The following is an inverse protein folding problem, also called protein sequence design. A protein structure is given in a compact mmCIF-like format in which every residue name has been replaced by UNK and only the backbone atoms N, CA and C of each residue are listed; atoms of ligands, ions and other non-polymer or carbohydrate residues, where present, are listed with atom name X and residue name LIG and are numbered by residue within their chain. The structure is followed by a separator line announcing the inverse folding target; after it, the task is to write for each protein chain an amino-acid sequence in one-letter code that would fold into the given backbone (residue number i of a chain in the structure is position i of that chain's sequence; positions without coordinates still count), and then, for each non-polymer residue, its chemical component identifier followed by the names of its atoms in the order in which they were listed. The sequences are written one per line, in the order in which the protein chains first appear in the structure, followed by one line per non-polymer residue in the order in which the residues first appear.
data_IF_690530977594
#
_entry.id   IF_690530977594
#
_cell.length_a   1.000
_cell.length_b   1.000
_cell.length_c   1.000
_cell.angle_alpha   90.00
_cell.angle_beta   90.00
_cell.angle_gamma   90.00
#
_symmetry.space_group_name_H-M   'P 1'
#
loop_
_entity.id
_entity.type
_entity.pdbx_description
1 polymer ?
#
# COMPACT_ATOMS: atom_id res chain seq x y z
N UNK A 1 -39.46 -31.79 35.36
CA UNK A 1 -39.40 -30.18 35.93
C UNK A 1 -37.93 -29.78 35.25
N UNK A 2 -37.83 -29.66 34.09
CA UNK A 2 -36.53 -29.12 33.54
C UNK A 2 -36.24 -27.84 33.53
N UNK A 3 -35.27 -27.47 34.53
CA UNK A 3 -34.52 -26.21 34.35
C UNK A 3 -33.64 -25.70 33.10
N UNK A 4 -33.89 -24.77 32.89
CA UNK A 4 -33.50 -24.11 31.78
C UNK A 4 -32.30 -23.28 31.96
N UNK A 5 -30.82 -23.77 32.03
CA UNK A 5 -29.94 -22.95 32.57
C UNK A 5 -29.76 -21.89 31.08
N UNK A 6 -30.35 -20.43 31.53
CA UNK A 6 -29.75 -19.34 30.77
C UNK A 6 -28.67 -19.06 30.64
N UNK A 7 -27.42 -19.34 29.53
CA UNK A 7 -26.43 -18.53 29.43
C UNK A 7 -26.65 -17.41 28.56
N UNK A 8 -25.63 -16.44 29.92
CA UNK A 8 -25.83 -14.93 29.50
C UNK A 8 -24.57 -14.68 28.73
N UNK A 9 -24.38 -14.66 27.51
CA UNK A 9 -23.61 -14.29 26.41
C UNK A 9 -23.47 -12.94 26.67
N UNK A 10 -22.36 -12.43 27.26
CA UNK A 10 -21.92 -10.76 27.36
C UNK A 10 -21.36 -10.61 26.00
N UNK A 11 -21.80 -10.01 25.27
CA UNK A 11 -21.21 -9.78 24.24
C UNK A 11 -20.48 -8.45 24.28
N UNK A 12 -19.22 -8.19 24.72
CA UNK A 12 -18.23 -6.85 24.83
C UNK A 12 -18.37 -6.30 23.41
N UNK A 13 -19.14 -5.12 22.85
CA UNK A 13 -18.73 -4.91 21.53
C UNK A 13 -17.87 -3.35 22.05
N UNK A 14 -16.52 -3.85 21.74
CA UNK A 14 -15.62 -3.08 21.65
C UNK A 14 -15.48 -2.63 20.45
N UNK A 15 -15.63 -0.97 20.93
CA UNK A 15 -16.15 0.03 20.01
C UNK A 15 -14.94 0.99 19.57
N UNK A 16 -14.20 -0.08 19.31
CA UNK A 16 -12.90 0.31 18.66
C UNK A 16 -12.20 -0.45 17.13
N UNK A 17 -12.44 0.26 16.15
CA UNK A 17 -12.46 -0.57 14.45
C UNK A 17 -12.82 -0.26 13.61
N UNK A 18 -13.51 1.09 13.61
CA UNK A 18 -13.95 1.78 12.58
C UNK A 18 -12.81 1.78 11.04
N UNK A 19 -11.89 2.24 11.71
CA UNK A 19 -10.74 2.82 10.73
C UNK A 19 -10.33 1.99 10.15
N UNK A 20 -9.83 0.30 10.70
CA UNK A 20 -9.36 -0.84 10.06
C UNK A 20 -10.09 -1.30 8.76
N UNK A 21 -10.98 -0.63 8.74
CA UNK A 21 -12.00 -1.32 7.08
C UNK A 21 -11.79 -1.09 6.30
N UNK A 22 -11.53 0.73 6.38
CA UNK A 22 -11.26 1.36 5.34
C UNK A 22 -10.04 0.90 4.30
N UNK A 23 -9.30 0.73 3.15
CA UNK A 23 -8.20 0.90 2.29
C UNK A 23 -7.26 1.64 2.89
N UNK A 24 -8.19 3.14 3.01
CA UNK A 24 -7.62 4.53 3.54
C UNK A 24 -8.35 5.47 3.81
N UNK A 25 -7.83 6.20 5.03
CA UNK A 25 -8.61 7.28 5.97
C UNK A 25 -7.78 8.09 6.29
N UNK A 26 -8.85 9.39 5.79
CA UNK A 26 -8.01 10.87 5.94
C UNK A 26 -8.15 11.49 7.37
N UNK A 27 -6.83 12.08 7.74
CA UNK A 27 -6.31 12.03 9.22
C UNK A 27 -6.59 13.90 9.26
N UNK A 28 -7.28 14.48 10.10
CA UNK A 28 -7.55 16.21 10.30
C UNK A 28 -6.29 15.83 11.53
N UNK A 29 -4.99 16.00 10.81
CA UNK A 29 -4.00 16.08 11.68
C UNK A 29 -2.73 17.35 10.97
N UNK A 30 -1.82 17.75 11.55
CA UNK A 30 -0.75 18.12 11.70
C UNK A 30 0.32 18.01 11.48
N UNK A 31 1.33 18.01 10.75
CA UNK A 31 2.21 17.63 11.44
C UNK A 31 3.22 19.03 11.64
N UNK A 32 4.28 18.47 12.35
CA UNK A 32 5.39 19.64 12.68
C UNK A 32 6.19 20.32 11.59
N UNK A 33 6.84 21.49 11.37
CA UNK A 33 7.37 22.26 10.24
C UNK A 33 8.13 21.70 10.26
N UNK A 34 8.95 20.46 10.68
CA UNK A 34 10.51 19.86 10.07
C UNK A 34 10.21 18.64 9.51
N UNK A 35 8.98 18.58 9.60
CA UNK A 35 8.31 16.87 9.24
C UNK A 35 7.72 17.52 7.33
N UNK A 36 7.05 18.98 7.23
CA UNK A 36 6.98 19.83 6.12
C UNK A 36 8.38 19.89 5.48
N UNK A 37 8.97 20.17 6.09
CA UNK A 37 10.60 20.54 5.36
C UNK A 37 11.40 18.97 4.84
N UNK A 38 10.85 18.10 5.28
CA UNK A 38 11.78 16.91 5.24
C UNK A 38 10.87 16.16 4.10
N UNK A 39 9.62 16.31 3.40
CA UNK A 39 8.62 15.62 2.73
C UNK A 39 8.78 16.65 1.16
N UNK A 40 8.34 15.80 0.35
CA UNK A 40 7.44 16.09 -1.21
C UNK A 40 6.64 15.57 -1.46
N UNK A 41 5.96 16.14 -2.08
CA UNK A 41 4.75 15.68 -2.72
C UNK A 41 4.38 14.67 -3.23
N UNK A 42 6.10 14.43 -3.83
CA UNK A 42 5.79 12.74 -4.19
C UNK A 42 6.59 11.84 -3.50
N UNK A 43 7.45 12.30 -2.32
CA UNK A 43 8.23 11.55 -1.29
C UNK A 43 7.44 11.67 -0.32
N UNK A 44 6.19 11.13 0.71
CA UNK A 44 5.73 10.86 1.42
C UNK A 44 6.51 10.33 2.57
N UNK A 45 6.34 10.99 3.73
CA UNK A 45 6.95 10.40 4.93
C UNK A 45 6.29 9.15 5.51
N UNK A 46 6.52 7.99 5.28
CA UNK A 46 6.29 6.62 5.79
C UNK A 46 5.86 6.60 7.16
N UNK A 47 5.12 6.41 8.13
CA UNK A 47 5.28 6.13 9.86
C UNK A 47 4.39 4.75 9.62
N UNK A 48 5.36 4.09 10.84
CA UNK A 48 4.84 2.66 11.27
C UNK A 48 4.70 2.68 12.48
N UNK A 49 5.07 3.33 13.23
CA UNK A 49 4.70 3.69 14.48
C UNK A 49 4.67 4.63 15.62
N UNK A 50 3.60 4.44 16.52
CA UNK A 50 3.46 5.81 17.10
C UNK A 50 4.64 6.38 17.47
N UNK A 51 5.49 5.77 17.84
CA UNK A 51 7.00 6.30 18.33
C UNK A 51 7.78 7.52 17.08
N UNK A 52 7.25 6.79 15.61
CA UNK A 52 8.24 7.94 14.92
C UNK A 52 6.96 8.96 14.82
N UNK A 53 5.98 8.46 15.15
CA UNK A 53 4.65 9.49 14.89
C UNK A 53 4.98 11.22 15.82
N UNK A 54 5.90 10.57 17.33
CA UNK A 54 5.81 11.67 17.61
C UNK A 54 7.67 12.49 17.52
N UNK A 55 8.06 12.03 16.17
CA UNK A 55 9.03 12.59 15.81
C UNK A 55 8.34 13.44 15.06
N UNK A 56 7.44 13.36 14.42
CA UNK A 56 6.56 14.47 13.32
C UNK A 56 5.33 15.26 13.42
N UNK A 57 4.67 14.71 14.85
CA UNK A 57 4.06 15.53 15.20
C UNK A 57 3.80 16.21 16.73
N UNK A 58 3.16 17.32 16.85
CA UNK A 58 2.85 17.57 18.38
C UNK A 58 1.35 16.58 19.22
N UNK A 59 1.81 17.15 20.68
CA UNK A 59 0.80 16.23 21.50
C UNK A 59 -0.25 16.22 21.46
N UNK A 60 -0.83 17.12 20.98
CA UNK A 60 -2.48 17.90 20.43
C UNK A 60 -2.88 16.49 19.08
N UNK A 61 -1.57 16.05 18.26
CA UNK A 61 -2.26 15.58 17.02
C UNK A 61 -2.29 13.91 17.10
N UNK A 62 -1.23 13.62 18.16
CA UNK A 62 -0.79 12.16 18.76
C UNK A 62 -2.17 11.86 19.69
N UNK A 63 -2.84 12.90 19.96
CA UNK A 63 -4.21 12.14 20.85
C UNK A 63 -5.56 11.31 19.21
N UNK A 64 -5.41 11.96 18.45
CA UNK A 64 -5.84 11.43 16.74
C UNK A 64 -5.18 10.36 16.44
N UNK A 65 -4.15 10.07 16.53
CA UNK A 65 -3.09 9.19 15.96
C UNK A 65 -2.81 8.38 16.35
N UNK A 66 -3.29 8.13 18.10
CA UNK A 66 -3.04 7.04 19.54
C UNK A 66 -4.86 5.91 18.49
N UNK A 67 -5.54 6.84 17.44
CA UNK A 67 -6.62 5.53 17.31
C UNK A 67 -6.07 4.87 16.00
N UNK A 68 -5.22 5.16 15.79
CA UNK A 68 -4.39 4.18 14.67
C UNK A 68 -4.47 2.82 15.20
N UNK A 69 -4.32 2.01 14.52
CA UNK A 69 -4.03 0.30 14.52
C UNK A 69 -2.35 0.45 13.90
N UNK A 70 -1.56 0.75 14.55
CA UNK A 70 -0.10 0.60 13.37
C UNK A 70 0.04 -0.69 13.58
N UNK A 71 -0.15 -2.20 14.04
CA UNK A 71 -0.07 -3.43 13.63
C UNK A 71 -0.54 -3.31 12.06
N UNK A 72 -2.11 -3.01 11.70
CA UNK A 72 -2.49 -3.48 10.96
C UNK A 72 -2.77 -2.02 9.66
N UNK A 73 -2.00 -0.54 10.38
CA UNK A 73 -2.27 0.19 9.56
C UNK A 73 -1.18 0.91 9.92
N UNK A 74 -0.50 2.02 8.52
CA UNK A 74 0.46 2.94 8.84
C UNK A 74 0.20 4.26 8.16
N UNK A 75 1.16 5.38 8.48
CA UNK A 75 0.43 6.52 7.90
C UNK A 75 1.65 6.87 6.96
N UNK A 76 0.68 7.79 6.24
CA UNK A 76 1.26 8.37 4.84
C UNK A 76 0.94 10.25 5.42
N UNK A 77 2.79 10.79 5.15
CA UNK A 77 2.57 12.14 5.29
C UNK A 77 2.69 12.83 4.13
N UNK A 78 2.49 13.19 3.03
CA UNK A 78 2.06 14.33 2.08
C UNK A 78 2.31 15.80 2.60
N UNK A 79 3.30 16.31 2.66
CA UNK A 79 3.65 18.08 2.71
C UNK A 79 4.94 18.21 1.48
N UNK A 80 4.38 19.55 1.60
CA UNK A 80 5.12 20.18 0.85
C UNK A 80 4.62 21.79 0.64
N UNK A 81 5.61 22.77 0.03
CA UNK A 81 5.57 24.20 -0.15
C UNK A 81 5.06 24.29 -2.20
N UNK A 82 3.72 24.68 -2.62
CA UNK A 82 3.38 24.47 -3.73
C UNK A 82 2.70 25.69 -3.42
N UNK A 83 1.72 25.85 -5.41
CA UNK A 83 0.84 26.87 -5.75
C UNK A 83 -0.30 26.60 -4.76
N UNK A 84 -0.65 27.66 -4.37
CA UNK A 84 -2.50 27.62 -3.57
C UNK A 84 -3.37 26.82 -4.18
N UNK A 85 -3.26 26.19 -5.22
CA UNK A 85 -4.12 25.81 -6.03
C UNK A 85 -3.92 24.01 -6.60
N UNK A 86 -2.84 23.98 -5.42
CA UNK A 86 -2.25 22.37 -5.59
C UNK A 86 -3.68 21.30 -4.90
N UNK A 87 -3.52 20.67 -5.91
CA UNK A 87 -4.53 19.49 -5.07
C UNK A 87 -3.79 18.25 -5.56
N UNK A 88 -4.23 17.53 -4.07
CA UNK A 88 -3.11 15.90 -3.92
C UNK A 88 -4.57 15.30 -3.79
N UNK A 89 -4.95 14.18 -4.46
CA UNK A 89 -6.32 13.13 -5.27
C UNK A 89 -5.89 12.01 -4.83
N UNK A 90 -6.53 10.80 -4.24
CA UNK A 90 -6.34 9.50 -4.48
C UNK A 90 -7.56 8.68 -5.18
N UNK A 91 -7.05 7.70 -5.96
CA UNK A 91 -7.97 6.82 -6.64
C UNK A 91 -7.86 5.59 -5.69
N UNK A 92 -8.93 4.41 -5.06
CA UNK A 92 -9.02 3.25 -4.77
C UNK A 92 -9.10 2.17 -5.79
N UNK A 93 -8.43 1.45 -6.68
CA UNK A 93 -8.46 0.46 -7.44
C UNK A 93 -9.10 -0.70 -7.15
N UNK A 94 -10.29 -1.14 -7.61
CA UNK A 94 -10.96 -2.50 -7.28
C UNK A 94 -10.08 -3.68 -8.10
N UNK A 95 -9.12 -3.86 -6.90
CA UNK A 95 -8.30 -5.15 -7.05
C UNK A 95 -7.75 -5.53 -5.80
N UNK A 96 -7.41 -6.80 -5.48
CA UNK A 96 -6.96 -8.12 -5.11
C UNK A 96 -5.17 -7.61 -4.77
N UNK A 97 -4.42 -7.59 -3.61
CA UNK A 97 -5.23 -6.66 -2.49
C UNK A 97 -5.23 -5.44 -3.06
N UNK A 98 -5.99 -4.46 -2.59
CA UNK A 98 -6.61 -2.93 -3.02
C UNK A 98 -5.45 -2.06 -3.18
N UNK A 99 -5.40 -1.17 -4.02
CA UNK A 99 -4.20 -0.60 -4.91
C UNK A 99 -5.31 1.02 -4.92
N UNK A 100 -4.39 1.70 -4.28
CA UNK A 100 -4.15 3.33 -3.83
C UNK A 100 -3.07 3.93 -4.53
N UNK A 101 -3.80 5.13 -5.66
CA UNK A 101 -2.85 5.26 -6.50
C UNK A 101 -3.26 6.88 -6.19
N UNK A 102 -2.06 7.68 -6.03
CA UNK A 102 -2.42 9.33 -5.60
C UNK A 102 -1.81 10.21 -6.81
N UNK A 103 -2.49 11.18 -7.09
CA UNK A 103 -2.06 12.12 -7.77
C UNK A 103 -1.90 13.98 -7.77
N UNK A 104 -1.33 14.69 -8.39
CA UNK A 104 -1.12 16.14 -7.89
C UNK A 104 -1.38 16.35 -9.10
N UNK A 105 -2.33 17.38 -8.56
CA UNK A 105 -2.76 18.42 -10.11
C UNK A 105 -2.13 19.80 -9.35
N UNK A 106 -1.07 20.23 -10.18
CA UNK A 106 -0.53 21.68 -9.77
C UNK A 106 -1.60 22.87 -9.91
N UNK A 107 -1.44 23.45 -9.33
CA UNK A 107 -1.98 25.23 -9.71
C UNK A 107 -1.22 25.88 -10.36
N UNK A 108 -1.94 26.68 -11.02
CA UNK A 108 -1.13 27.59 -11.53
C UNK A 108 -0.66 29.07 -11.13
N UNK A 109 -1.13 29.03 -9.55
CA UNK A 109 -0.78 30.38 -8.57
C UNK A 109 0.95 30.28 -8.56
N UNK A 110 0.79 31.70 -8.67
CA UNK A 110 2.32 32.14 -7.85
C UNK A 110 2.82 32.60 -6.34
N UNK A 111 1.46 31.90 -5.63
CA UNK A 111 1.39 31.71 -3.95
C UNK A 111 2.18 30.64 -3.79
N UNK A 112 3.36 30.45 -3.05
CA UNK A 112 3.76 29.16 -2.50
C UNK A 112 3.51 29.02 -1.19
N UNK A 113 2.27 27.94 -0.81
CA UNK A 113 1.98 27.91 0.36
C UNK A 113 1.80 26.37 0.90
N UNK A 114 1.99 26.00 2.25
CA UNK A 114 2.41 25.27 2.65
C UNK A 114 1.03 23.72 2.80
N UNK A 115 1.07 22.65 2.31
CA UNK A 115 0.22 21.78 1.60
C UNK A 115 0.70 20.31 2.44
N UNK A 116 -0.70 20.39 3.60
CA UNK A 116 -0.42 18.93 4.42
C UNK A 116 -1.70 17.85 4.01
N UNK A 117 -1.56 16.74 4.00
CA UNK A 117 -2.17 15.93 3.85
C UNK A 117 -1.70 14.44 4.22
N UNK A 118 -2.69 13.60 5.41
CA UNK A 118 -2.12 12.52 6.76
C UNK A 118 -3.25 11.74 6.18
N UNK A 119 -2.67 10.33 5.66
CA UNK A 119 -3.66 9.17 5.49
C UNK A 119 -3.07 8.45 6.31
N UNK A 120 -4.13 7.42 7.34
CA UNK A 120 -3.73 6.09 7.93
C UNK A 120 -4.52 5.40 6.55
N UNK A 121 -3.24 4.10 6.35
CA UNK A 121 -3.40 3.45 5.51
C UNK A 121 -3.56 1.85 6.11
N UNK A 122 -4.41 1.11 5.46
CA UNK A 122 -3.80 -0.72 5.83
C UNK A 122 -2.99 -1.15 5.29
N UNK A 123 -2.03 -1.99 6.18
CA UNK A 123 -0.67 -2.50 5.80
C UNK A 123 -0.97 -3.48 4.82
N UNK A 124 -1.86 -4.27 4.13
CA UNK A 124 -2.34 -5.12 3.51
C UNK A 124 -2.30 -4.28 1.99
N UNK A 125 -2.78 -3.44 1.75
CA UNK A 125 -2.76 -2.09 0.84
C UNK A 125 -1.71 -2.25 -0.14
N UNK A 126 -1.49 -1.92 -1.91
CA UNK A 126 -0.17 -1.58 -1.64
C UNK A 126 -0.34 0.28 -2.45
N UNK A 127 0.41 1.18 -2.38
CA UNK A 127 -0.07 2.47 -2.97
C UNK A 127 1.22 2.59 -3.87
N UNK A 128 0.59 3.97 -4.75
CA UNK A 128 1.55 4.16 -5.53
C UNK A 128 1.16 5.83 -5.98
N UNK A 129 2.36 6.32 -6.78
CA UNK A 129 2.07 8.27 -7.13
C UNK A 129 2.14 7.87 -8.41
N UNK A 130 1.39 8.50 -9.09
CA UNK A 130 1.23 8.90 -10.63
C UNK A 130 2.26 10.21 -11.34
N UNK A 131 3.23 9.18 -11.77
CA UNK A 131 4.39 10.17 -12.81
C UNK A 131 3.66 11.15 -12.78
N UNK A 132 3.98 12.51 -12.80
CA UNK A 132 4.22 13.59 -13.76
C UNK A 132 4.64 13.61 -14.98
N UNK A 133 5.16 12.40 -15.40
CA UNK A 133 5.27 11.85 -17.38
C UNK A 133 4.07 11.00 -17.85
N UNK A 134 3.13 10.81 -17.03
CA UNK A 134 2.17 9.57 -17.30
C UNK A 134 0.90 10.60 -17.79
N UNK A 135 0.80 11.32 -18.13
CA UNK A 135 -0.13 12.35 -18.75
C UNK A 135 -0.99 11.64 -19.65
N UNK A 136 -0.10 10.35 -20.48
CA UNK A 136 -1.05 9.33 -21.36
C UNK A 136 -0.99 7.87 -20.94
N UNK A 137 -0.23 7.56 -19.88
CA UNK A 137 -0.78 5.87 -19.61
C UNK A 137 -2.01 5.69 -19.24
N UNK A 138 -2.91 4.94 -19.83
CA UNK A 138 -3.93 4.33 -19.59
C UNK A 138 -4.10 4.01 -18.38
N UNK A 139 -5.90 4.30 -17.37
CA UNK A 139 -5.61 3.92 -16.13
C UNK A 139 -5.37 2.79 -15.85
N UNK A 140 -4.44 2.57 -14.53
CA UNK A 140 -4.47 0.80 -13.67
C UNK A 140 -5.42 0.12 -14.27
N UNK A 141 -5.47 -0.97 -15.53
CA UNK A 141 -6.84 -1.53 -16.11
C UNK A 141 -6.91 -2.49 -14.79
N UNK A 142 -8.23 -2.72 -14.47
CA UNK A 142 -8.92 -3.11 -13.33
C UNK A 142 -8.47 -4.81 -13.72
N UNK A 143 -8.61 -5.23 -14.98
CA UNK A 143 -7.72 -6.76 -14.93
C UNK A 143 -6.09 -6.21 -14.73
N UNK A 144 -5.49 -7.94 -14.07
CA UNK A 144 -4.66 -8.13 -13.94
C UNK A 144 -3.59 -7.82 -14.78
N UNK A 145 -2.15 -8.30 -14.97
CA UNK A 145 -1.46 -7.80 -16.24
C UNK A 145 -1.57 -9.23 -16.27
N UNK A 146 -1.20 -9.19 -17.82
CA UNK A 146 -1.49 -10.33 -18.42
C UNK A 146 0.29 -11.48 -18.23
N UNK A 147 -0.34 -12.90 -17.75
CA UNK A 147 0.69 -13.61 -17.01
C UNK A 147 2.43 -13.59 -18.43
N UNK A 148 3.49 -13.45 -17.31
CA UNK A 148 4.43 -13.47 -18.92
C UNK A 148 4.95 -11.90 -19.10
N UNK A 149 3.77 -10.86 -19.00
CA UNK A 149 3.86 -9.84 -19.85
C UNK A 149 5.63 -9.08 -18.50
N UNK A 150 5.97 -8.17 -19.34
CA UNK A 150 6.81 -7.10 -18.38
C UNK A 150 6.20 -6.41 -17.65
N UNK A 151 5.27 -5.72 -17.65
CA UNK A 151 4.14 -5.49 -16.39
C UNK A 151 4.07 -6.29 -15.51
N UNK A 152 3.24 -7.21 -15.56
CA UNK A 152 3.23 -8.70 -15.04
C UNK A 152 4.10 -8.79 -13.94
N UNK A 153 5.63 -8.96 -14.72
CA UNK A 153 6.72 -9.63 -13.62
C UNK A 153 7.24 -8.35 -12.85
N UNK A 154 7.20 -7.44 -13.02
CA UNK A 154 7.46 -6.36 -12.33
C UNK A 154 6.48 -6.21 -11.28
N UNK A 155 4.79 -6.46 -11.40
CA UNK A 155 4.10 -6.43 -10.15
C UNK A 155 4.59 -7.75 -9.32
N UNK A 156 4.77 -8.65 -10.45
CA UNK A 156 5.37 -10.02 -9.13
C UNK A 156 6.29 -9.68 -8.47
N UNK A 157 7.50 -9.45 -9.15
CA UNK A 157 8.57 -8.80 -8.31
C UNK A 157 7.81 -8.37 -6.95
N UNK A 158 7.29 -6.75 -7.24
CA UNK A 158 6.77 -6.03 -6.00
C UNK A 158 6.16 -6.54 -5.09
N UNK A 159 5.37 -7.88 -5.58
CA UNK A 159 4.12 -8.23 -4.32
C UNK A 159 5.11 -9.55 -3.46
N UNK A 160 5.90 -10.35 -4.52
CA UNK A 160 6.61 -11.50 -3.68
C UNK A 160 8.22 -10.48 -3.01
N UNK A 161 7.99 -9.22 -3.20
CA UNK A 161 9.46 -8.99 -2.47
C UNK A 161 10.51 -9.30 -2.88
N UNK A 162 10.68 -9.77 -4.08
CA UNK A 162 12.13 -10.88 -4.52
C UNK A 162 13.22 -9.76 -4.35
N UNK A 163 13.21 -8.36 -4.80
CA UNK A 163 14.23 -7.55 -4.84
C UNK A 163 14.34 -6.55 -3.22
N UNK A 164 15.11 -6.69 -2.66
CA UNK A 164 15.10 -5.91 -1.39
C UNK A 164 15.28 -4.33 -1.83
N UNK A 165 15.11 -3.63 -0.70
CA UNK A 165 14.35 -2.22 -0.80
C UNK A 165 15.88 -1.73 -1.16
N UNK A 166 16.62 -2.39 -1.59
CA UNK A 166 18.28 -1.29 -1.81
C UNK A 166 18.44 -1.86 -3.87
N UNK A 167 17.56 -2.50 -4.11
CA UNK A 167 17.94 -2.92 -5.50
C UNK A 167 18.78 -3.81 -5.92
N UNK A 168 19.40 -4.47 -4.81
CA UNK A 168 19.80 -5.78 -5.17
C UNK A 168 19.13 -7.19 -4.85
N UNK A 169 19.16 -7.66 -6.35
CA UNK A 169 18.00 -8.98 -6.63
C UNK A 169 18.42 -9.42 -7.98
N UNK A 170 18.00 -10.65 -8.25
CA UNK A 170 18.03 -11.22 -9.72
C UNK A 170 17.09 -9.91 -10.41
N UNK A 171 18.01 -9.93 -11.21
CA UNK A 171 17.07 -9.03 -13.24
C UNK A 171 15.72 -9.76 -12.78
N UNK A 172 14.85 -8.73 -13.12
CA UNK A 172 13.39 -9.26 -13.38
C UNK A 172 13.01 -10.16 -14.25
N UNK A 173 12.18 -11.09 -14.81
CA UNK A 173 12.27 -12.09 -16.12
C UNK A 173 13.94 -12.83 -16.41
N UNK A 174 14.72 -12.91 -15.48
CA UNK A 174 15.53 -13.51 -15.50
C UNK A 174 15.22 -15.31 -14.63
N UNK A 175 16.58 -16.00 -15.61
CA UNK A 175 16.12 -17.35 -14.30
C UNK A 175 16.04 -17.39 -12.78
N UNK A 176 17.45 -16.58 -12.66
CA UNK A 176 17.30 -16.58 -11.06
C UNK A 176 16.09 -15.32 -10.56
N UNK A 177 15.62 -14.56 -11.18
CA UNK A 177 14.47 -14.28 -10.30
C UNK A 177 13.07 -14.73 -10.34
N UNK A 178 13.16 -15.99 -11.57
CA UNK A 178 11.69 -16.96 -11.62
C UNK A 178 11.96 -17.90 -10.69
N UNK A 179 13.08 -18.46 -10.11
CA UNK A 179 13.47 -19.28 -9.13
C UNK A 179 13.25 -18.52 -7.65
N UNK A 180 13.77 -17.07 -7.32
CA UNK A 180 13.65 -16.64 -6.56
C UNK A 180 11.87 -16.47 -5.69
N UNK A 181 11.08 -16.21 -6.87
CA UNK A 181 9.60 -15.83 -7.20
C UNK A 181 9.12 -17.48 -6.49
N UNK A 182 9.76 -18.27 -7.13
CA UNK A 182 8.76 -19.68 -7.13
C UNK A 182 8.92 -20.22 -5.51
N UNK A 183 10.31 -20.04 -5.29
CA UNK A 183 10.81 -20.01 -3.94
C UNK A 183 9.86 -19.22 -2.43
N UNK A 184 9.54 -18.05 -2.98
CA UNK A 184 9.10 -17.29 -2.01
C UNK A 184 7.72 -17.84 -2.26
N UNK A 185 7.11 -17.62 -3.05
CA UNK A 185 5.59 -18.32 -3.42
C UNK A 185 4.72 -18.95 -3.01
N UNK A 186 5.93 -20.71 -2.87
CA UNK A 186 5.75 -21.49 -2.51
C UNK A 186 5.02 -22.46 -4.03
N UNK A 187 5.64 -22.10 -5.03
CA UNK A 187 4.93 -22.53 -6.30
C UNK A 187 5.60 -23.78 -6.84
N UNK A 188 7.10 -24.18 -5.93
CA UNK A 188 7.71 -25.36 -5.69
C UNK A 188 6.74 -26.27 -4.72
N UNK A 189 6.92 -27.83 -4.50
CA UNK A 189 6.70 -28.43 -3.40
C UNK A 189 8.18 -28.45 -3.01
N UNK A 190 8.08 -28.73 -1.75
CA UNK A 190 9.44 -29.18 -0.92
C UNK A 190 9.98 -30.57 -1.34
N UNK A 191 9.65 -30.82 -2.89
CA UNK A 191 10.34 -32.33 -2.85
C UNK A 191 10.58 -31.87 -4.32
N UNK A 192 11.04 -30.20 -5.07
CA UNK A 192 11.56 -30.16 -5.90
C UNK A 192 10.48 -30.71 -7.34
N UNK A 193 9.34 -30.83 -7.20
CA UNK A 193 7.96 -31.15 -8.31
C UNK A 193 7.63 -29.67 -8.56
N UNK A 194 7.50 -29.03 -9.39
CA UNK A 194 6.52 -27.43 -9.85
C UNK A 194 6.97 -27.25 -11.48
N UNK A 195 5.81 -26.48 -11.57
CA UNK A 195 6.60 -26.12 -13.69
C UNK A 195 7.38 -24.86 -13.76
N UNK A 196 7.97 -25.75 -14.79
CA UNK A 196 9.23 -25.16 -15.29
C UNK A 196 9.45 -23.08 -15.07
N UNK A 197 10.28 -22.91 -14.70
CA UNK A 197 10.60 -21.52 -14.59
C UNK A 197 10.46 -20.56 -16.04
N UNK A 198 9.32 -19.85 -16.09
CA UNK A 198 9.07 -19.35 -17.34
C UNK A 198 8.13 -20.04 -18.54
N UNK A 199 7.53 -20.87 -17.74
CA UNK A 199 7.01 -22.25 -18.92
C UNK A 199 5.62 -21.04 -18.28
N UNK A 200 4.20 -21.16 -19.15
CA UNK A 200 2.94 -20.62 -18.90
C UNK A 200 2.35 -21.43 -17.94
N UNK A 201 2.46 -23.04 -17.07
CA UNK A 201 1.89 -23.00 -16.31
C UNK A 201 2.46 -22.44 -14.93
N UNK A 202 3.45 -22.44 -15.07
CA UNK A 202 4.26 -21.74 -13.85
C UNK A 202 3.92 -19.76 -13.71
N UNK A 203 3.38 -19.25 -15.01
CA UNK A 203 3.27 -18.07 -15.19
C UNK A 203 1.69 -18.70 -14.16
N UNK A 204 1.15 -18.94 -14.52
CA UNK A 204 -0.49 -19.49 -14.00
C UNK A 204 -0.37 -19.78 -12.66
N UNK A 205 0.45 -20.58 -12.37
CA UNK A 205 0.19 -20.93 -10.99
C UNK A 205 0.71 -19.88 -10.16
N UNK A 206 1.94 -18.84 -10.51
CA UNK A 206 2.20 -17.43 -10.00
C UNK A 206 0.94 -16.45 -10.00
N UNK A 207 0.51 -16.52 -10.80
CA UNK A 207 -0.97 -15.73 -11.07
C UNK A 207 -1.48 -15.49 -10.07
N UNK A 208 -2.24 -16.79 -10.05
CA UNK A 208 -3.13 -17.12 -8.83
C UNK A 208 -2.90 -17.31 -7.62
N UNK A 209 -1.07 -17.46 -7.25
CA UNK A 209 -0.98 -16.91 -6.02
C UNK A 209 -0.64 -15.48 -5.88
N UNK A 210 -0.29 -14.71 -6.88
CA UNK A 210 -0.44 -13.02 -6.29
C UNK A 210 -1.33 -12.15 -6.80
N UNK A 211 -2.25 -13.00 -7.33
CA UNK A 211 -3.65 -12.08 -7.68
C UNK A 211 -5.08 -12.77 -7.21
N UNK A 212 -4.87 -13.97 -6.83
CA UNK A 212 -5.95 -14.58 -6.60
C UNK A 212 -7.13 -14.61 -7.36
N UNK A 213 -6.58 -14.91 -8.69
CA UNK A 213 -7.59 -14.67 -9.82
C UNK A 213 -7.04 -15.83 -11.20
N UNK A 214 -7.97 -16.32 -11.80
CA UNK A 214 -7.43 -17.15 -13.09
C UNK A 214 -6.89 -15.91 -14.30
N UNK A 215 -5.83 -16.53 -14.30
CA UNK A 215 -5.34 -16.07 -15.54
C UNK A 215 -5.62 -15.66 -16.97
#
# INVERSE_FOLDING_TARGET
MTRLIMSIAVICITAGGAWAREPIVALDVRPEQSAVQASAWNKPIVITSMQEAAGHFGSGALETLGQVDFEQQFILVFAWRGSGRDRLSYAVAESLPEQIVFSMQRGLTRDLRPHTHVYALRSNVSWSIQAEDDAGVEKPSVEPPEPGSRAWMEEVDRRAGVRDAHGCGPDIGSAAWMQAVALKLGVYDGQGHGPDPGSQEWSDAVHRKVFGAEP
#
